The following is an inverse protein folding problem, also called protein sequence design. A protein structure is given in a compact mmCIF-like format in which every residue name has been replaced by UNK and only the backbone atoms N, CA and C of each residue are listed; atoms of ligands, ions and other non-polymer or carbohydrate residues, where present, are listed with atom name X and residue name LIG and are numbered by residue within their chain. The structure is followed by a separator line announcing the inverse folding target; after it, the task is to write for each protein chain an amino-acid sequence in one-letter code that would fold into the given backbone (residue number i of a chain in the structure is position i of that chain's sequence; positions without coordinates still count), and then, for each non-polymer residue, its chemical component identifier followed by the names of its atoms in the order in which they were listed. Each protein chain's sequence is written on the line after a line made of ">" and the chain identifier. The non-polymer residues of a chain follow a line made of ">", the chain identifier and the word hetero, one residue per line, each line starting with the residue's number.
data_IF_823473870850
#
_entry.id   IF_823473870850
#
_cell.length_a   1.000
_cell.length_b   1.000
_cell.length_c   1.000
_cell.angle_alpha   90.00
_cell.angle_beta   90.00
_cell.angle_gamma   90.00
#
_symmetry.space_group_name_H-M   'P 1'
#
loop_
_entity.id
_entity.type
_entity.pdbx_description
1 polymer ?
#
# COMPACT_ATOMS: atom_id res chain seq x y z
N UNK A 1 13.79 -22.37 -1.27
CA UNK A 1 13.30 -21.54 -0.14
C UNK A 1 14.27 -21.34 1.00
N UNK A 2 14.26 -19.85 1.38
CA UNK A 2 15.55 -20.03 2.42
C UNK A 2 14.78 -20.18 3.71
N UNK A 3 15.71 -20.90 4.88
CA UNK A 3 15.14 -21.57 6.09
C UNK A 3 16.14 -20.77 7.12
N UNK A 4 15.54 -20.43 8.18
CA UNK A 4 16.32 -20.14 9.18
C UNK A 4 16.72 -21.37 10.00
N UNK A 5 18.32 -21.97 10.04
CA UNK A 5 18.97 -22.61 10.09
C UNK A 5 19.92 -22.28 11.08
N UNK A 6 20.71 -21.10 11.05
CA UNK A 6 21.68 -21.31 12.22
C UNK A 6 21.42 -19.75 12.92
N UNK A 7 20.12 -18.95 12.61
CA UNK A 7 19.22 -17.60 12.95
C UNK A 7 18.25 -17.54 12.66
N UNK A 8 17.72 -16.61 13.77
CA UNK A 8 16.17 -16.22 13.95
C UNK A 8 16.74 -15.15 12.58
N UNK A 9 15.50 -15.50 11.23
CA UNK A 9 15.55 -14.44 9.98
C UNK A 9 14.55 -13.53 10.40
N UNK A 10 14.62 -12.04 10.31
CA UNK A 10 14.02 -10.80 10.49
C UNK A 10 12.99 -10.46 8.73
N UNK A 11 12.09 -10.02 9.37
CA UNK A 11 11.41 -9.07 8.15
C UNK A 11 10.44 -7.89 8.44
N UNK A 12 10.33 -6.93 8.00
CA UNK A 12 9.80 -5.90 8.11
C UNK A 12 7.97 -6.49 7.62
N UNK A 13 6.79 -6.76 8.26
CA UNK A 13 5.78 -6.91 7.78
C UNK A 13 4.61 -4.94 7.98
N UNK A 14 4.12 -4.92 7.04
CA UNK A 14 3.42 -4.24 7.13
C UNK A 14 3.97 -2.56 6.00
N UNK A 15 3.06 -1.62 6.20
CA UNK A 15 3.83 -0.02 5.57
C UNK A 15 5.04 0.46 6.55
N UNK A 16 6.03 0.62 5.67
CA UNK A 16 7.34 1.19 5.96
C UNK A 16 6.66 2.86 5.80
N UNK A 17 7.26 3.95 6.61
CA UNK A 17 7.00 5.20 6.08
C UNK A 17 7.47 5.43 5.28
N UNK A 18 6.83 6.73 4.09
CA UNK A 18 7.45 6.80 3.20
C UNK A 18 9.07 7.56 3.04
N UNK A 19 9.74 7.81 1.75
CA UNK A 19 10.86 8.53 2.11
C UNK A 19 10.25 9.87 2.14
N UNK A 20 11.35 10.65 2.62
CA UNK A 20 11.30 12.25 2.38
C UNK A 20 10.57 12.57 1.11
N UNK A 21 9.57 13.53 1.27
CA UNK A 21 9.02 14.22 0.36
C UNK A 21 8.34 13.07 -0.32
N UNK A 22 7.85 12.10 -0.02
CA UNK A 22 6.79 11.28 -0.38
C UNK A 22 5.45 11.11 0.46
N UNK A 23 5.39 11.98 1.11
CA UNK A 23 4.00 12.26 2.15
C UNK A 23 2.89 12.00 1.21
N UNK A 24 2.47 12.98 0.00
CA UNK A 24 1.96 13.20 -0.35
C UNK A 24 1.05 12.24 -1.45
N UNK A 25 2.29 11.30 -2.27
CA UNK A 25 2.18 10.28 -2.84
C UNK A 25 1.30 9.38 -2.76
N UNK A 26 1.18 8.76 -1.98
CA UNK A 26 0.37 7.69 -2.26
C UNK A 26 -1.31 8.24 -2.88
N UNK A 27 -1.47 9.46 -1.74
CA UNK A 27 -3.03 10.32 -1.83
C UNK A 27 -3.00 10.62 -3.47
N UNK A 28 -2.17 11.45 -4.12
CA UNK A 28 -2.17 12.04 -5.86
C UNK A 28 -2.27 10.37 -6.81
N UNK A 29 -1.51 9.16 -6.27
CA UNK A 29 -1.86 8.56 -7.04
C UNK A 29 -3.41 7.39 -6.76
N UNK A 30 -3.22 7.40 -5.50
CA UNK A 30 -4.85 7.43 -5.67
C UNK A 30 -6.17 7.53 -6.13
N UNK A 31 -5.90 9.29 -5.93
CA UNK A 31 -7.08 10.18 -6.89
C UNK A 31 -6.59 9.93 -8.02
N UNK A 32 -6.16 9.04 -8.97
CA UNK A 32 -5.53 9.13 -10.27
C UNK A 32 -5.15 10.53 -10.66
N UNK A 33 -4.55 11.32 -9.99
CA UNK A 33 -3.90 12.89 -10.59
C UNK A 33 -2.84 12.77 -11.33
N UNK A 34 -1.85 11.06 -11.19
CA UNK A 34 -0.82 10.85 -11.59
C UNK A 34 -1.21 9.63 -12.12
N UNK A 35 -1.74 9.31 -13.66
CA UNK A 35 -1.89 7.80 -14.42
C UNK A 35 -1.04 7.30 -15.25
N UNK A 36 0.05 8.23 -15.59
CA UNK A 36 0.84 7.75 -16.65
C UNK A 36 1.85 6.78 -16.06
N UNK A 37 1.75 5.44 -16.28
CA UNK A 37 3.10 3.90 -15.87
C UNK A 37 4.39 4.90 -15.74
N UNK A 38 4.52 5.11 -16.84
CA UNK A 38 6.14 6.23 -16.83
C UNK A 38 6.59 7.08 -16.23
N UNK A 39 5.39 8.21 -15.66
CA UNK A 39 5.57 8.82 -14.56
C UNK A 39 5.99 8.65 -13.54
N UNK A 40 4.75 7.31 -13.04
CA UNK A 40 4.69 6.31 -11.77
C UNK A 40 6.10 5.64 -11.58
N UNK A 41 6.46 4.85 -12.41
CA UNK A 41 7.59 4.06 -12.68
C UNK A 41 8.94 4.98 -12.46
N UNK A 42 9.04 6.11 -13.01
CA UNK A 42 10.38 6.86 -12.76
C UNK A 42 10.06 7.40 -11.37
N UNK A 43 9.27 8.08 -10.53
CA UNK A 43 9.19 8.62 -8.93
C UNK A 43 9.28 7.13 -8.38
N UNK A 44 8.39 6.32 -8.27
CA UNK A 44 8.67 4.64 -7.61
C UNK A 44 9.67 4.27 -7.36
N UNK A 45 10.13 4.12 -8.43
CA UNK A 45 11.29 3.41 -8.02
C UNK A 45 12.62 3.96 -7.84
N UNK A 46 12.99 4.90 -7.72
CA UNK A 46 13.92 5.34 -6.57
C UNK A 46 13.80 5.30 -5.39
N UNK A 47 12.51 5.49 -4.46
CA UNK A 47 11.82 5.54 -3.48
C UNK A 47 12.01 4.45 -3.15
N UNK A 48 11.47 2.98 -4.03
CA UNK A 48 11.51 2.04 -3.66
C UNK A 48 12.98 1.44 -3.07
N UNK A 49 13.70 2.05 -4.21
CA UNK A 49 15.50 1.85 -3.72
C UNK A 49 16.29 2.21 -3.03
N UNK A 50 15.57 3.47 -2.73
CA UNK A 50 16.18 4.36 -1.27
C UNK A 50 15.44 3.03 0.08
N UNK A 51 14.23 2.86 -0.40
CA UNK A 51 13.44 1.96 1.07
C UNK A 51 14.09 0.89 1.50
N UNK A 52 14.70 -0.12 -0.10
CA UNK A 52 15.54 -0.90 0.41
C UNK A 52 16.65 -0.90 0.64
N UNK A 53 17.52 -0.02 0.31
CA UNK A 53 18.94 0.05 0.33
C UNK A 53 18.75 0.24 2.28
N UNK A 54 17.92 0.91 2.81
CA UNK A 54 17.87 1.45 4.59
C UNK A 54 17.43 0.41 5.35
N UNK A 55 16.50 -0.78 4.83
CA UNK A 55 16.24 -2.18 5.18
C UNK A 55 17.40 -2.96 5.15
N UNK A 56 18.02 -3.07 4.21
CA UNK A 56 19.99 -3.73 4.14
C UNK A 56 20.44 -3.21 5.24
N UNK A 57 20.83 -2.00 5.42
CA UNK A 57 21.59 -1.38 5.96
C UNK A 57 21.37 -1.71 7.49
N UNK A 58 19.82 -1.57 7.60
CA UNK A 58 19.52 -2.02 9.08
C UNK A 58 19.58 -3.54 9.58
N UNK A 59 20.24 -4.65 8.61
CA UNK A 59 20.58 -5.69 8.35
C UNK A 59 18.59 -6.77 8.59
N UNK A 60 18.30 -6.44 8.04
CA UNK A 60 16.90 -6.97 7.51
C UNK A 60 17.04 -7.74 6.69
N UNK A 61 16.30 -9.25 7.17
CA UNK A 61 17.16 -9.90 5.67
C UNK A 61 16.15 -10.48 4.72
N UNK A 62 14.48 -10.07 5.03
CA UNK A 62 13.79 -10.50 4.08
C UNK A 62 13.22 -9.18 4.08
N UNK A 63 13.76 -8.27 2.75
CA UNK A 63 13.27 -7.00 2.14
C UNK A 63 11.98 -6.77 1.56
N UNK A 64 11.43 -5.88 1.90
CA UNK A 64 10.00 -5.48 0.92
C UNK A 64 10.29 -3.92 0.03
N UNK A 65 9.42 -4.03 -0.50
CA UNK A 65 9.23 -2.78 -1.13
C UNK A 65 8.91 -1.56 -0.41
N UNK A 66 8.33 -1.77 0.92
CA UNK A 66 7.89 -1.18 2.15
C UNK A 66 6.53 -0.44 1.98
N UNK A 67 5.44 -1.04 0.81
CA UNK A 67 4.25 -0.59 0.48
C UNK A 67 3.65 0.69 0.74
N UNK A 68 4.80 1.76 1.06
CA UNK A 68 4.32 3.07 1.22
C UNK A 68 3.52 3.76 0.06
N UNK A 69 3.78 3.46 -1.27
CA UNK A 69 3.67 4.19 -2.48
C UNK A 69 1.76 3.25 -2.90
N UNK A 70 1.40 2.74 -1.98
CA UNK A 70 0.27 1.78 -1.95
C UNK A 70 -0.73 2.18 -1.17
N UNK A 71 -1.93 2.71 -1.61
CA UNK A 71 -3.06 3.00 -0.72
C UNK A 71 -3.84 1.58 -0.19
N UNK A 72 -4.07 1.65 1.08
CA UNK A 72 -4.66 0.55 1.58
C UNK A 72 -6.32 0.70 1.98
N UNK A 73 -6.72 1.37 0.93
CA UNK A 73 -7.84 1.82 0.89
C UNK A 73 -9.19 0.86 0.50
N UNK A 74 -10.30 1.03 1.11
CA UNK A 74 -11.36 -0.04 0.65
C UNK A 74 -11.63 -0.01 -1.12
N UNK A 75 -11.29 1.49 -1.61
CA UNK A 75 -11.80 2.05 -2.55
C UNK A 75 -10.36 1.05 -3.52
N UNK A 76 -9.12 1.03 -3.14
CA UNK A 76 -7.89 0.43 -3.87
C UNK A 76 -8.14 -1.04 -4.43
N UNK A 77 -8.60 -1.40 -3.37
CA UNK A 77 -8.99 -2.85 -3.39
C UNK A 77 -10.46 -3.24 -4.16
N UNK A 78 -11.06 -3.02 -4.04
CA UNK A 78 -12.47 -2.68 -4.86
C UNK A 78 -12.40 -2.50 -6.38
N UNK A 79 -11.33 -1.56 -6.78
CA UNK A 79 -10.97 -0.89 -8.13
C UNK A 79 -10.09 -2.79 -8.64
N UNK A 80 -9.65 -3.46 -7.86
CA UNK A 80 -9.49 -5.24 -9.03
C UNK A 80 -10.22 -6.02 -8.79
N UNK A 81 -11.13 -5.77 -8.28
CA UNK A 81 -12.25 -7.33 -8.24
C UNK A 81 -13.59 -6.52 -8.94
N UNK A 82 -14.10 -7.43 -9.68
CA UNK A 82 -14.93 -7.38 -10.83
C UNK A 82 -16.25 -7.92 -9.29
N UNK A 83 -17.28 -7.52 -9.49
CA UNK A 83 -18.84 -7.60 -9.00
C UNK A 83 -18.84 -7.00 -7.75
N UNK A 84 -17.91 -6.17 -7.18
CA UNK A 84 -18.32 -5.89 -6.12
C UNK A 84 -18.65 -3.79 -6.78
N UNK A 85 -19.40 -3.52 -5.88
CA UNK A 85 -20.09 -2.10 -5.92
C UNK A 85 -19.98 -1.36 -4.95
N UNK A 86 -19.53 0.40 -4.96
CA UNK A 86 -19.50 1.15 -3.42
C UNK A 86 -20.38 2.08 -3.27
N UNK A 87 -21.51 1.83 -1.87
CA UNK A 87 -21.98 2.63 -2.32
C UNK A 87 -22.36 3.58 -1.10
N UNK A 88 -22.52 4.97 -0.63
CA UNK A 88 -22.37 5.64 0.15
C UNK A 88 -23.33 4.95 1.67
N UNK A 89 -22.38 4.64 2.77
CA UNK A 89 -23.58 4.02 4.09
C UNK A 89 -24.70 4.65 4.24
N UNK A 90 -25.60 4.19 4.51
CA UNK A 90 -26.97 4.51 4.62
C UNK A 90 -27.25 4.92 5.92
N UNK A 91 -28.38 6.09 6.17
CA UNK A 91 -28.41 6.72 7.55
C UNK A 91 -28.73 5.63 8.44
N UNK A 92 -27.99 5.63 10.01
CA UNK A 92 -27.82 4.46 10.85
C UNK A 92 -27.91 3.25 10.65
N UNK A 93 -26.92 2.87 9.09
CA UNK A 93 -26.68 1.89 8.76
C UNK A 93 -25.25 1.48 9.45
N UNK A 94 -24.72 0.62 10.30
CA UNK A 94 -23.47 0.87 10.54
C UNK A 94 -22.16 0.37 9.84
N UNK A 95 -20.79 1.13 10.03
CA UNK A 95 -20.17 1.19 8.85
C UNK A 95 -19.38 0.07 8.69
N UNK A 96 -19.05 -1.03 7.38
CA UNK A 96 -18.37 -2.16 7.34
C UNK A 96 -17.12 -2.22 7.85
N UNK A 97 -16.41 -1.30 8.43
CA UNK A 97 -15.18 -1.16 8.83
C UNK A 97 -15.06 0.62 9.45
N UNK A 98 -14.17 0.06 10.32
CA UNK A 98 -14.17 1.47 11.09
C UNK A 98 -14.14 3.00 10.75
N UNK A 99 -13.62 2.90 9.42
CA UNK A 99 -13.13 4.00 9.11
C UNK A 99 -13.22 3.97 7.55
N UNK A 100 -14.50 3.35 7.28
CA UNK A 100 -15.32 3.76 6.07
C UNK A 100 -16.34 4.44 6.20
N UNK A 101 -16.66 5.43 5.45
CA UNK A 101 -17.93 6.29 5.13
C UNK A 101 -18.71 5.12 3.81
N UNK A 102 -18.07 4.56 3.49
CA UNK A 102 -18.50 3.65 2.00
C UNK A 102 -18.85 1.90 2.74
N UNK A 103 -20.03 1.75 2.12
CA UNK A 103 -20.69 -0.14 2.45
C UNK A 103 -20.29 -0.41 0.78
N UNK A 104 -19.56 -1.69 0.79
CA UNK A 104 -19.78 -2.72 0.31
C UNK A 104 -20.60 -3.50 -0.28
N UNK A 105 -21.51 -3.69 -1.71
CA UNK A 105 -22.25 -4.33 -1.69
C UNK A 105 -21.66 -5.43 -2.79
N UNK A 106 -21.83 -6.93 -2.50
CA UNK A 106 -21.71 -8.18 -3.43
C UNK A 106 -22.83 -8.28 -4.22
N UNK A 107 -22.39 -8.31 -5.44
CA UNK A 107 -23.36 -7.99 -6.87
C UNK A 107 -22.94 -9.22 -7.19
#
# INVERSE_FOLDING_TARGET
>A
MQRSMTRIRTSHVGRLPPPKGWEDMPGRLASAEITDPAVIAAQVTPAIAETVKRQVETGIDCIGDGEFWTTRSVAHYTAHFTGIEARPVAPGEPPTTRHSTLSLIHI
#
